data_IF_248584713059
#
_entry.id   IF_248584713059
#
_cell.length_a   1.000
_cell.length_b   1.000
_cell.length_c   1.000
_cell.angle_alpha   90.00
_cell.angle_beta   90.00
_cell.angle_gamma   90.00
#
_symmetry.space_group_name_H-M   'P 1'
#
loop_
_entity.id
_entity.type
_entity.pdbx_description
1 polymer ?
#
# COMPACT_ATOMS: atom_id res chain seq x y z
N UNK A 1 -37.28 9.78 -4.61
CA UNK A 1 -36.04 9.38 -5.24
C UNK A 1 -36.72 8.55 -6.47
N UNK A 2 -35.54 8.62 -7.31
CA UNK A 2 -36.38 7.83 -9.06
C UNK A 2 -36.36 6.61 -8.63
N UNK A 3 -37.32 6.10 -8.70
CA UNK A 3 -37.50 4.70 -8.90
C UNK A 3 -36.21 3.50 -9.28
N UNK A 4 -35.68 4.08 -10.54
CA UNK A 4 -34.39 3.21 -10.99
C UNK A 4 -32.98 3.54 -9.73
N UNK A 5 -33.03 4.52 -9.56
CA UNK A 5 -31.92 4.98 -8.59
C UNK A 5 -31.83 4.11 -7.66
N UNK A 6 -32.99 4.10 -6.88
CA UNK A 6 -33.07 3.20 -5.82
C UNK A 6 -33.07 1.53 -6.08
N UNK A 7 -33.25 0.97 -6.83
CA UNK A 7 -33.11 -0.60 -8.03
C UNK A 7 -31.87 -0.52 -8.09
N UNK A 8 -31.19 0.39 -8.57
CA UNK A 8 -29.35 0.08 -8.88
C UNK A 8 -29.14 -0.03 -7.41
N UNK A 9 -29.26 1.04 -6.37
CA UNK A 9 -28.40 1.34 -4.98
C UNK A 9 -29.00 -0.33 -4.16
N UNK A 10 -29.95 -0.76 -4.53
CA UNK A 10 -30.30 -2.15 -3.88
C UNK A 10 -29.81 -3.16 -4.72
N UNK A 11 -29.63 -3.24 -5.72
CA UNK A 11 -28.67 -4.07 -6.41
C UNK A 11 -27.27 -4.31 -6.58
N UNK A 12 -26.30 -2.77 -6.37
CA UNK A 12 -24.87 -3.09 -5.97
C UNK A 12 -25.03 -3.75 -4.42
N UNK A 13 -25.69 -2.65 -3.98
CA UNK A 13 -26.02 -3.93 -2.40
C UNK A 13 -26.19 -5.06 -2.45
N UNK A 14 -26.81 -5.96 -2.88
CA UNK A 14 -27.07 -7.37 -3.05
C UNK A 14 -25.89 -7.89 -3.14
N UNK A 15 -24.88 -7.75 -4.79
CA UNK A 15 -23.70 -8.05 -4.76
C UNK A 15 -22.81 -8.22 -3.56
N UNK A 16 -22.62 -7.07 -2.79
CA UNK A 16 -22.35 -6.93 -1.67
C UNK A 16 -22.18 -7.50 -0.22
N UNK A 17 -23.25 -7.78 -0.10
CA UNK A 17 -23.69 -8.39 1.05
C UNK A 17 -23.70 -9.74 0.74
N UNK A 18 -23.21 -10.71 0.24
CA UNK A 18 -23.20 -11.90 0.10
C UNK A 18 -22.49 -12.22 1.40
N UNK A 19 -23.01 -13.58 2.30
CA UNK A 19 -22.12 -13.72 3.13
C UNK A 19 -20.67 -14.89 2.81
N UNK A 20 -20.24 -14.96 1.34
CA UNK A 20 -19.62 -15.57 0.66
C UNK A 20 -18.44 -14.25 0.04
N UNK A 21 -18.57 -13.07 0.50
CA UNK A 21 -17.69 -11.74 -0.17
C UNK A 21 -16.17 -12.57 0.17
N UNK A 22 -15.39 -12.78 -0.69
CA UNK A 22 -14.16 -12.97 -0.21
C UNK A 22 -13.61 -11.85 -0.77
N UNK A 23 -12.15 -11.36 -0.13
CA UNK A 23 -10.91 -10.49 -1.29
C UNK A 23 -10.78 -10.70 -2.63
N UNK A 24 -10.87 -11.85 -3.45
CA UNK A 24 -11.30 -12.14 -4.59
C UNK A 24 -12.36 -11.54 -5.46
N UNK A 25 -13.29 -11.80 -4.82
CA UNK A 25 -15.01 -11.18 -4.96
C UNK A 25 -14.83 -9.56 -4.98
N UNK A 26 -14.33 -8.95 -3.81
CA UNK A 26 -14.15 -7.40 -4.17
C UNK A 26 -13.60 -7.50 -4.73
N UNK A 27 -12.45 -7.59 -5.17
CA UNK A 27 -11.76 -6.92 -6.50
C UNK A 27 -12.42 -7.55 -7.68
N UNK A 28 -12.68 -8.86 -7.92
CA UNK A 28 -13.80 -9.08 -9.59
C UNK A 28 -14.69 -7.91 -9.13
N UNK A 29 -15.55 -6.91 -8.06
CA UNK A 29 -16.48 -6.53 -8.36
C UNK A 29 -16.23 -4.96 -8.59
N UNK A 30 -14.83 -4.46 -7.98
CA UNK A 30 -13.97 -3.38 -8.04
C UNK A 30 -13.58 -3.01 -9.66
N UNK A 31 -13.23 -4.35 -10.27
CA UNK A 31 -12.51 -4.09 -11.65
C UNK A 31 -11.69 -3.32 -11.58
N UNK A 32 -10.36 -3.09 -10.79
CA UNK A 32 -9.52 -2.27 -10.44
C UNK A 32 -8.09 -3.37 -11.47
N UNK A 33 -7.53 -1.92 -11.84
CA UNK A 33 -6.15 -2.36 -12.72
C UNK A 33 -5.20 -2.71 -11.86
N UNK A 34 -4.45 -3.49 -12.38
CA UNK A 34 -3.03 -3.65 -11.53
C UNK A 34 -2.05 -2.08 -11.04
N UNK A 35 -2.43 -1.19 -12.21
CA UNK A 35 -2.10 0.53 -11.68
C UNK A 35 -2.70 1.28 -10.31
N UNK A 36 -4.47 0.54 -10.58
CA UNK A 36 -5.17 0.87 -9.33
C UNK A 36 -5.15 0.32 -7.80
N UNK A 37 -4.67 -1.09 -7.91
CA UNK A 37 -3.95 -1.54 -7.10
C UNK A 37 -2.72 -1.13 -6.06
N UNK A 38 -2.12 -1.15 -7.23
CA UNK A 38 -0.60 -0.25 -6.98
C UNK A 38 -0.82 0.93 -6.24
N UNK A 39 -1.63 1.59 -6.62
CA UNK A 39 -2.55 2.97 -6.18
C UNK A 39 -2.87 3.36 -5.00
N UNK A 40 -3.99 2.64 -4.73
CA UNK A 40 -3.82 1.90 -3.44
C UNK A 40 -3.06 1.74 -2.54
N UNK A 41 -2.04 0.33 -2.69
CA UNK A 41 -1.17 0.30 -1.76
C UNK A 41 -0.50 1.10 -1.20
N UNK A 42 0.05 2.00 -2.63
CA UNK A 42 1.12 3.22 -2.12
C UNK A 42 0.00 4.15 -0.82
N UNK A 43 -1.09 4.51 -1.43
CA UNK A 43 -1.59 5.86 -0.80
C UNK A 43 -2.02 5.64 0.61
N UNK A 44 -2.59 4.26 0.75
CA UNK A 44 -2.81 3.87 2.67
C UNK A 44 -1.30 3.33 3.15
N UNK A 45 -0.53 3.07 2.68
CA UNK A 45 1.40 2.78 3.26
C UNK A 45 1.58 4.09 3.10
N UNK A 46 1.22 5.08 2.59
CA UNK A 46 1.99 6.44 2.61
C UNK A 46 1.24 7.59 3.75
N UNK A 47 0.38 6.89 4.31
CA UNK A 47 -0.21 7.77 5.26
C UNK A 47 0.36 7.80 6.99
N UNK A 48 0.56 8.60 7.65
CA UNK A 48 1.81 9.41 8.47
C UNK A 48 0.82 8.24 9.94
N UNK A 49 -0.37 9.92 10.26
CA UNK A 49 -0.32 9.33 11.18
C UNK A 49 -1.87 8.99 11.62
N UNK A 50 -2.87 9.25 10.74
CA UNK A 50 -4.12 9.32 10.78
C UNK A 50 -4.54 7.29 10.37
N UNK A 51 -3.27 6.68 9.52
CA UNK A 51 -3.47 5.64 8.94
C UNK A 51 -4.92 5.80 8.02
N UNK A 52 -5.70 4.55 7.55
CA UNK A 52 -6.60 4.56 6.98
C UNK A 52 -7.56 4.91 6.93
N UNK A 53 -7.83 6.15 8.06
CA UNK A 53 -8.89 6.94 8.24
C UNK A 53 -7.99 8.19 7.19
N UNK A 54 -6.78 8.85 7.50
CA UNK A 54 -6.36 9.72 6.56
C UNK A 54 -6.42 9.30 5.23
N UNK A 55 -6.19 8.24 4.60
CA UNK A 55 -6.71 7.49 3.81
C UNK A 55 -7.83 8.00 2.86
N UNK A 56 -8.97 7.26 3.65
CA UNK A 56 -10.06 7.67 3.33
C UNK A 56 -10.51 9.09 3.52
N UNK A 57 -10.46 9.65 4.06
CA UNK A 57 -10.02 11.49 3.95
C UNK A 57 -9.57 12.22 2.97
N UNK A 58 -8.54 11.31 2.55
CA UNK A 58 -8.10 12.34 1.12
C UNK A 58 -8.51 12.24 -0.16
N UNK A 59 -9.16 11.21 -0.05
CA UNK A 59 -9.99 10.95 -1.01
C UNK A 59 -11.67 11.14 -1.04
N UNK A 60 -12.32 11.61 0.20
CA UNK A 60 -13.61 12.28 0.45
C UNK A 60 -13.33 13.76 0.23
N UNK A 61 -12.16 14.73 0.81
CA UNK A 61 -12.15 16.04 0.77
C UNK A 61 -12.00 16.24 -0.78
N UNK A 62 -11.78 15.87 -1.40
CA UNK A 62 -11.12 15.83 -2.86
C UNK A 62 -13.00 16.28 -3.78
N UNK A 63 -13.88 15.25 -3.64
CA UNK A 63 -14.84 14.76 -3.97
C UNK A 63 -16.06 15.82 -3.33
N UNK A 64 -15.95 16.06 -1.93
CA UNK A 64 -17.00 17.85 -1.35
C UNK A 64 -16.63 18.64 -1.92
N UNK A 65 -15.09 18.87 -1.84
CA UNK A 65 -14.18 20.25 -2.47
C UNK A 65 -15.08 20.35 -3.92
N UNK A 66 -14.97 19.40 -4.96
CA UNK A 66 -15.68 19.70 -6.12
C UNK A 66 -17.26 19.45 -6.15
N UNK A 67 -17.58 18.93 -5.43
CA UNK A 67 -19.28 19.17 -5.46
C UNK A 67 -19.71 20.55 -4.85
N UNK A 68 -18.76 21.40 -4.12
CA UNK A 68 -19.08 22.71 -3.50
C UNK A 68 -18.71 23.50 -4.60
N UNK A 69 -17.66 23.47 -5.42
CA UNK A 69 -17.40 24.06 -7.11
C UNK A 69 -18.40 24.04 -7.46
N UNK A 70 -19.63 22.96 -7.69
CA UNK A 70 -21.01 22.92 -8.58
C UNK A 70 -21.92 23.85 -8.36
N UNK A 71 -21.79 24.20 -7.07
CA UNK A 71 -22.57 25.66 -6.59
C UNK A 71 -22.32 27.11 -7.48
N UNK A 72 -21.04 27.11 -7.89
CA UNK A 72 -20.83 28.35 -8.82
C UNK A 72 -20.13 28.02 -10.29
N UNK A 73 -19.95 26.65 -10.87
CA UNK A 73 -19.58 26.77 -11.55
C UNK A 73 -19.84 25.39 -12.82
N UNK A 74 -19.80 25.12 -13.72
CA UNK A 74 -20.32 23.69 -14.55
C UNK A 74 -19.08 23.09 -14.29
N UNK A 75 -19.33 21.61 -14.20
CA UNK A 75 -18.27 20.60 -13.63
C UNK A 75 -18.46 19.88 -14.91
N UNK A 76 -17.28 19.55 -15.28
CA UNK A 76 -17.38 18.39 -16.43
C UNK A 76 -17.94 16.76 -16.20
N UNK A 77 -18.07 16.06 -17.09
CA UNK A 77 -18.78 14.89 -16.63
C UNK A 77 -18.15 13.93 -16.41
N UNK A 78 -16.46 14.70 -17.09
CA UNK A 78 -15.19 13.91 -16.80
C UNK A 78 -14.80 13.74 -15.78
N UNK A 79 -14.92 15.08 -14.85
CA UNK A 79 -14.68 15.36 -13.51
C UNK A 79 -15.53 13.93 -11.99
N UNK A 80 -16.73 14.33 -12.59
CA UNK A 80 -17.20 13.38 -11.54
C UNK A 80 -17.23 11.94 -11.68
N UNK A 81 -16.67 11.47 -13.13
CA UNK A 81 -15.91 10.35 -13.51
C UNK A 81 -14.91 9.69 -12.64
N UNK A 82 -14.44 11.40 -12.37
CA UNK A 82 -13.20 10.70 -11.69
C UNK A 82 -12.88 10.15 -10.18
N UNK A 83 -14.03 11.08 -9.95
CA UNK A 83 -14.38 11.30 -8.46
C UNK A 83 -14.98 9.94 -8.05
N UNK A 84 -15.91 9.26 -8.88
CA UNK A 84 -16.47 7.71 -8.68
C UNK A 84 -15.62 6.91 -8.86
N UNK A 85 -14.40 7.28 -8.91
CA UNK A 85 -13.48 5.96 -8.93
C UNK A 85 -12.58 6.36 -7.90
N UNK A 86 -12.43 7.52 -7.36
CA UNK A 86 -11.83 7.49 -6.00
C UNK A 86 -12.56 6.89 -5.01
N UNK A 87 -14.24 7.27 -5.11
CA UNK A 87 -15.15 6.23 -4.07
C UNK A 87 -15.12 4.65 -4.30
N UNK A 88 -14.68 4.48 -5.53
CA UNK A 88 -14.48 3.21 -5.91
C UNK A 88 -13.24 2.47 -4.81
N UNK A 89 -12.16 3.31 -4.41
CA UNK A 89 -10.96 2.90 -3.93
C UNK A 89 -11.28 3.01 -2.28
N UNK A 90 -12.46 3.93 -1.99
CA UNK A 90 -12.64 4.68 -0.47
C UNK A 90 -13.92 3.09 -0.17
N UNK A 91 -14.46 2.66 -1.27
CA UNK A 91 -15.29 1.45 -1.15
C UNK A 91 -15.09 0.13 -0.97
N UNK A 92 -13.52 -0.16 -1.39
CA UNK A 92 -12.82 -1.47 -1.88
C UNK A 92 -12.15 -1.68 -0.09
N UNK A 93 -11.23 -0.45 -0.03
CA UNK A 93 -10.52 -0.51 1.43
C UNK A 93 -11.64 -0.43 2.77
N UNK A 94 -13.05 0.06 2.90
CA UNK A 94 -14.07 -0.14 3.40
C UNK A 94 -14.67 -1.84 3.80
N UNK A 95 -14.51 -1.91 2.28
CA UNK A 95 -15.24 -3.55 2.03
C UNK A 95 -14.01 -4.55 2.99
N UNK A 96 -12.79 -4.07 2.47
CA UNK A 96 -11.58 -5.06 3.27
C UNK A 96 -11.65 -4.99 4.68
N UNK A 97 -12.09 -3.84 5.13
CA UNK A 97 -11.76 -3.95 6.87
C UNK A 97 -13.12 -4.14 7.09
N UNK A 98 -14.28 -4.24 6.41
CA UNK A 98 -15.61 -5.49 6.65
C UNK A 98 -15.00 -6.80 6.86
N UNK A 99 -14.10 -7.12 6.40
CA UNK A 99 -13.93 -8.52 5.85
C UNK A 99 -12.84 -8.91 7.33
N UNK A 100 -11.90 -8.20 7.68
CA UNK A 100 -11.29 -8.32 8.71
C UNK A 100 -12.46 -8.11 10.26
N UNK A 101 -13.57 -7.40 9.84
CA UNK A 101 -14.48 -7.33 10.98
C UNK A 101 -15.21 -8.30 10.89
N UNK A 102 -15.31 -8.87 9.80
CA UNK A 102 -16.25 -10.26 9.74
C UNK A 102 -15.61 -11.65 9.94
N UNK A 103 -14.32 -11.20 10.37
CA UNK A 103 -12.84 -12.90 10.94
C UNK A 103 -13.02 -13.38 9.29
N UNK A 104 -13.12 -12.71 7.95
CA UNK A 104 -13.33 -13.58 6.83
C UNK A 104 -11.91 -13.42 6.10
N UNK A 105 -11.46 -12.92 6.28
CA UNK A 105 -10.06 -12.57 5.36
C UNK A 105 -9.26 -14.18 5.85
N UNK A 106 -9.12 -14.92 4.82
CA UNK A 106 -8.27 -15.75 4.59
C UNK A 106 -6.79 -15.15 4.08
N UNK A 107 -5.22 -15.38 4.70
CA UNK A 107 -4.40 -15.39 4.56
C UNK A 107 -3.69 -15.78 3.20
N UNK A 108 -3.28 -14.92 2.41
CA UNK A 108 -2.85 -15.22 0.84
C UNK A 108 -1.62 -16.11 0.22
N UNK A 109 -1.32 -17.25 1.79
CA UNK A 109 -0.93 -18.35 2.10
C UNK A 109 -0.82 -19.53 1.58
N UNK A 110 -1.42 -19.73 -0.27
CA UNK A 110 -1.31 -20.71 -0.66
C UNK A 110 -0.86 -20.38 -1.72
N UNK A 111 -0.22 -19.46 -2.13
CA UNK A 111 0.82 -19.01 -3.33
C UNK A 111 2.56 -18.48 -2.65
N UNK A 112 3.13 -20.00 -2.43
CA UNK A 112 4.52 -19.81 -2.42
C UNK A 112 4.79 -20.57 -3.90
N UNK A 113 4.62 -18.98 -5.08
CA UNK A 113 6.32 -19.39 -5.62
C UNK A 113 7.20 -18.61 -5.08
N UNK A 114 8.10 -19.20 -4.80
CA UNK A 114 9.59 -19.03 -4.84
C UNK A 114 10.29 -18.50 -5.66
N UNK A 115 10.51 -16.59 -5.82
CA UNK A 115 10.82 -15.97 -6.77
C UNK A 115 11.98 -14.68 -6.41
N UNK A 116 13.08 -14.82 -6.06
CA UNK A 116 13.97 -13.76 -6.07
C UNK A 116 13.96 -12.67 -6.93
N UNK A 117 13.09 -11.84 -6.48
CA UNK A 117 13.19 -10.13 -7.75
C UNK A 117 14.59 -9.64 -7.37
N UNK A 118 15.38 -9.58 -8.30
CA UNK A 118 16.75 -8.56 -8.40
C UNK A 118 15.94 -7.21 -8.68
N UNK A 119 15.97 -7.01 -7.76
CA UNK A 119 15.95 -4.93 -7.74
C UNK A 119 16.80 -4.29 -8.31
N UNK A 120 16.45 -3.26 -9.13
CA UNK A 120 17.74 -2.55 -10.34
C UNK A 120 18.48 -1.58 -9.52
N UNK A 121 19.42 -1.20 -10.21
CA UNK A 121 20.97 -1.10 -9.52
C UNK A 121 21.12 0.39 -8.55
N UNK A 122 20.66 0.18 -7.34
CA UNK A 122 20.92 0.94 -6.34
C UNK A 122 22.59 1.51 -6.37
N UNK A 123 22.82 2.44 -6.15
CA UNK A 123 24.04 3.06 -5.88
C UNK A 123 25.08 3.17 -4.57
N UNK A 124 26.41 2.19 -4.51
CA UNK A 124 26.82 1.34 -3.57
C UNK A 124 26.79 3.07 -2.38
N UNK A 125 27.00 3.60 -2.90
CA UNK A 125 26.61 4.57 -1.58
C UNK A 125 25.48 5.50 -1.27
N UNK A 126 24.53 5.20 -1.59
CA UNK A 126 23.00 5.33 -1.32
C UNK A 126 23.21 3.92 -0.14
N UNK A 127 23.08 2.98 -0.21
CA UNK A 127 23.23 1.39 0.50
C UNK A 127 24.09 1.62 1.92
N UNK A 128 25.27 2.66 1.89
CA UNK A 128 26.27 2.89 2.35
C UNK A 128 25.58 3.78 3.56
N UNK A 129 25.41 4.67 2.95
CA UNK A 129 24.61 5.92 3.35
C UNK A 129 23.55 5.45 4.59
N UNK A 130 22.28 4.88 3.87
CA UNK A 130 21.35 4.12 4.41
C UNK A 130 21.39 3.66 5.46
N UNK A 131 22.53 2.31 5.28
CA UNK A 131 22.77 1.02 6.29
C UNK A 131 23.68 1.75 7.80
N UNK A 132 24.43 3.10 7.81
CA UNK A 132 25.20 3.56 8.45
C UNK A 132 24.06 4.14 8.93
N UNK A 133 23.33 5.66 8.64
CA UNK A 133 22.33 6.22 8.86
C UNK A 133 21.39 5.43 10.05
N UNK A 134 20.73 3.90 9.89
CA UNK A 134 19.86 3.09 10.30
C UNK A 134 21.33 2.44 11.16
N UNK A 135 22.10 1.82 11.60
CA UNK A 135 23.19 1.69 12.75
C UNK A 135 23.27 2.83 13.82
N UNK A 136 23.24 3.84 13.08
CA UNK A 136 23.37 4.90 13.95
C UNK A 136 22.08 5.34 14.92
N UNK A 137 20.79 4.96 14.11
CA UNK A 137 19.53 5.17 14.80
C UNK A 137 19.55 3.86 15.61
N UNK A 138 19.80 2.81 15.45
CA UNK A 138 19.68 1.37 16.21
C UNK A 138 21.13 0.19 16.04
N UNK A 139 21.56 1.00 17.53
CA UNK A 139 22.96 0.02 17.70
C UNK A 139 23.11 -1.20 17.51
N UNK A 140 21.82 -2.13 17.88
CA UNK A 140 21.99 -3.33 18.05
C UNK A 140 21.86 -4.01 16.27
N UNK A 141 21.51 -3.32 15.61
CA UNK A 141 21.61 -3.89 13.91
C UNK A 141 23.22 -4.09 13.58
N UNK A 142 24.71 -3.81 14.21
CA UNK A 142 25.80 -4.28 13.80
C UNK A 142 25.63 -5.76 13.79
N UNK A 143 25.15 -6.35 14.72
CA UNK A 143 24.94 -7.68 15.16
C UNK A 143 24.34 -8.49 13.82
N UNK A 144 23.07 -7.94 13.35
CA UNK A 144 22.50 -8.82 12.01
C UNK A 144 23.67 -9.28 11.33
N UNK A 145 23.34 -10.57 10.69
CA UNK A 145 24.48 -10.94 9.81
C UNK A 145 24.65 -10.47 8.49
N UNK A 146 23.64 -9.89 7.90
CA UNK A 146 23.82 -9.20 6.51
C UNK A 146 24.08 -8.24 6.79
N UNK A 147 24.20 -7.25 7.50
CA UNK A 147 24.69 -6.16 8.04
C UNK A 147 26.67 -6.19 8.17
N UNK A 148 26.68 -7.71 9.00
CA UNK A 148 28.39 -7.88 9.17
C UNK A 148 28.69 -8.24 7.60
N UNK A 149 27.94 -8.47 6.87
CA UNK A 149 28.25 -8.87 5.85
C UNK A 149 28.89 -7.89 4.72
N UNK A 150 27.54 -6.79 4.89
CA UNK A 150 27.94 -5.96 3.94
C UNK A 150 28.73 -4.93 4.42
N UNK A 151 29.29 -4.78 5.78
CA UNK A 151 30.57 -4.26 6.47
C UNK A 151 32.14 -4.65 6.07
N UNK A 152 32.26 -5.78 6.07
CA UNK A 152 33.09 -6.74 5.64
C UNK A 152 33.20 -6.62 3.98
N UNK A 153 32.43 -6.86 2.87
CA UNK A 153 32.66 -6.39 1.90
C UNK A 153 33.03 -4.75 1.62
N UNK A 154 32.20 -4.00 2.13
CA UNK A 154 33.13 -2.74 2.47
C UNK A 154 34.85 -2.40 2.82
N UNK A 155 35.09 -3.60 3.46
CA UNK A 155 36.62 -3.41 3.86
C UNK A 155 37.45 -3.73 3.29
N UNK A 156 36.96 -4.76 2.32
CA UNK A 156 37.68 -5.38 1.39
C UNK A 156 37.44 -4.31 0.33
N UNK A 157 36.06 -4.22 -0.16
CA UNK A 157 36.32 -2.71 -1.42
C UNK A 157 37.32 -1.49 -1.11
N UNK A 158 37.49 -1.07 0.22
CA UNK A 158 38.39 -0.30 0.69
C UNK A 158 40.02 -0.73 0.56
N UNK A 159 40.62 -1.92 0.87
CA UNK A 159 41.84 -2.40 0.72
C UNK A 159 42.15 -3.01 -1.18
N UNK A 160 41.23 -3.19 -1.44
CA UNK A 160 41.34 -3.62 -3.13
C UNK A 160 41.87 -1.66 -3.72
N UNK A 161 40.38 -1.07 -3.27
CA UNK A 161 40.94 0.81 -4.00
C UNK A 161 42.47 0.96 -3.43
N UNK A 162 43.12 0.86 -2.10
CA UNK A 162 44.03 0.90 -1.76
C UNK A 162 45.15 0.39 -3.02
N UNK A 163 45.14 -0.55 -2.88
CA UNK A 163 45.83 -1.64 -3.92
C UNK A 163 46.28 -1.06 -4.99
N UNK A 164 44.76 -0.75 -5.46
CA UNK A 164 44.76 0.06 -7.21
C UNK A 164 45.34 1.22 -7.60
N UNK A 165 45.01 2.16 -5.97
CA UNK A 165 46.31 3.42 -6.33
C UNK A 165 47.25 2.96 -5.80
N UNK A 166 47.91 2.20 -5.27
CA UNK A 166 49.48 1.70 -5.00
C UNK A 166 50.13 1.04 -6.03
N UNK A 167 49.34 0.79 -7.12
CA UNK A 167 49.74 -0.45 -8.14
C UNK A 167 49.59 0.83 -9.55
N UNK A 168 48.74 1.59 -9.72
CA UNK A 168 48.16 2.28 -10.54
C UNK A 168 49.55 3.11 -11.29
N UNK A 169 50.62 3.72 -10.35
CA UNK A 169 51.73 4.63 -10.73
C UNK A 169 52.76 3.51 -11.00
N UNK A 170 53.04 2.36 -11.53
CA UNK A 170 53.51 1.71 -11.50
C UNK A 170 53.69 0.81 -12.98
N UNK A 171 52.33 1.24 -13.71
CA UNK A 171 51.86 0.53 -14.32
C UNK A 171 52.18 1.22 -15.85
N UNK A 172 53.64 1.32 -16.66
CA UNK A 172 54.03 2.28 -17.63
C UNK A 172 53.59 1.60 -19.22
N UNK A 173 52.89 0.65 -18.97
CA UNK A 173 52.56 -0.17 -20.54
C UNK A 173 51.22 -0.09 -20.52
N UNK A 174 50.40 0.24 -21.49
CA UNK A 174 49.17 0.60 -22.33
C UNK A 174 48.52 -0.33 -22.20
N UNK A 175 48.52 -1.69 -22.79
CA UNK A 175 48.15 -2.59 -22.76
C UNK A 175 48.35 -3.53 -21.04
N UNK A 176 49.20 -3.40 -20.66
CA UNK A 176 48.94 -3.61 -19.11
C UNK A 176 48.04 -2.80 -18.23
N UNK A 177 47.97 -1.89 -18.51
CA UNK A 177 46.66 -0.57 -17.69
C UNK A 177 45.63 -1.21 -18.29
N UNK A 178 45.37 -1.59 -19.91
CA UNK A 178 43.71 -2.02 -19.96
C UNK A 178 43.64 -3.60 -19.03
N UNK A 179 44.70 -4.15 -19.11
CA UNK A 179 44.04 -5.60 -18.26
C UNK A 179 44.05 -5.47 -17.01
N UNK A 180 44.94 -4.54 -16.55
CA UNK A 180 44.81 -3.72 -15.06
C UNK A 180 43.14 -3.46 -14.81
N UNK A 181 42.55 -2.17 -15.14
CA UNK A 181 41.45 -1.70 -15.09
C UNK A 181 40.24 -2.53 -15.52
N UNK A 182 40.79 -3.51 -16.21
CA UNK A 182 39.58 -4.69 -16.29
C UNK A 182 39.18 -5.64 -15.65
N UNK A 183 40.41 -5.94 -14.65
CA UNK A 183 40.44 -6.99 -13.57
C UNK A 183 40.16 -6.19 -12.30
N UNK A 184 40.39 -4.98 -12.12
CA UNK A 184 39.39 -4.32 -10.82
C UNK A 184 38.20 -4.00 -11.39
N UNK A 185 37.96 -3.52 -12.51
CA UNK A 185 36.66 -3.10 -12.64
C UNK A 185 35.20 -4.69 -12.64
N UNK A 186 36.03 -5.84 -12.96
CA UNK A 186 35.36 -7.30 -12.08
C UNK A 186 35.29 -7.27 -11.15
N UNK A 187 36.25 -7.54 -10.19
CA UNK A 187 36.18 -7.29 -9.43
C UNK A 187 35.63 -6.38 -7.64
N UNK A 188 35.76 -5.21 -8.67
CA UNK A 188 34.21 -3.73 -7.76
C UNK A 188 33.06 -4.19 -8.31
N UNK A 189 32.68 -4.58 -9.35
CA UNK A 189 31.51 -5.42 -9.68
C UNK A 189 31.28 -6.74 -8.77
N UNK A 190 31.46 -7.39 -8.72
CA UNK A 190 31.65 -8.72 -7.77
C UNK A 190 31.29 -8.49 -6.38
N UNK A 191 32.25 -7.33 -5.06
CA UNK A 191 31.86 -6.77 -4.47
C UNK A 191 31.13 -5.90 -4.03
N UNK A 192 30.59 -5.09 -5.27
CA UNK A 192 29.20 -4.52 -5.50
C UNK A 192 27.63 -5.36 -5.75
N UNK A 193 27.98 -6.43 -6.23
CA UNK A 193 26.64 -7.37 -6.57
C UNK A 193 26.73 -8.49 -5.14
N UNK A 194 27.98 -8.30 -4.47
CA UNK A 194 27.50 -9.11 -2.98
C UNK A 194 27.42 -7.52 -2.14
N UNK A 195 27.31 -6.99 -1.94
CA UNK A 195 27.07 -5.88 -1.07
C UNK A 195 25.23 -5.24 -1.20
N UNK A 196 24.63 -5.48 -2.19
CA UNK A 196 23.83 -5.01 -3.29
C UNK A 196 22.67 -6.25 -2.57
N UNK A 197 23.35 -7.84 -3.03
CA UNK A 197 22.57 -8.84 -2.31
C UNK A 197 22.46 -9.36 -0.92
N UNK A 198 23.53 -8.46 -0.26
CA UNK A 198 23.35 -8.38 1.14
C UNK A 198 22.26 -6.92 1.97
N UNK A 199 22.02 -6.40 1.01
CA UNK A 199 21.39 -5.12 1.43
C UNK A 199 20.34 -5.94 1.41
N UNK A 200 19.88 -6.56 0.33
CA UNK A 200 18.75 -7.01 -0.52
C UNK A 200 17.54 -7.69 0.54
N UNK A 201 18.85 -9.00 1.28
CA UNK A 201 18.50 -9.72 2.15
C UNK A 201 18.08 -8.99 3.57
N UNK A 202 19.34 -8.10 4.22
CA UNK A 202 18.55 -7.34 5.63
C UNK A 202 17.44 -6.42 5.47
N UNK A 203 17.35 -5.70 4.08
CA UNK A 203 15.55 -5.20 3.69
C UNK A 203 14.53 -5.80 3.90
N UNK A 204 14.79 -7.26 3.12
CA UNK A 204 13.62 -8.19 3.07
C UNK A 204 13.72 -8.95 4.75
N UNK A 205 14.63 -8.86 5.66
CA UNK A 205 15.03 -9.26 6.76
C UNK A 205 13.94 -8.78 8.10
N UNK A 206 13.93 -7.32 7.75
CA UNK A 206 13.63 -6.42 8.12
C UNK A 206 12.09 -6.38 8.29
N UNK A 207 11.94 -6.43 6.54
CA UNK A 207 10.19 -6.45 6.09
C UNK A 207 9.73 -7.52 6.83
N UNK A 208 10.06 -8.81 6.78
CA UNK A 208 9.67 -10.14 7.81
C UNK A 208 9.61 -10.16 9.19
N UNK A 209 10.29 -9.30 9.89
CA UNK A 209 10.23 -9.31 11.40
C UNK A 209 9.04 -7.98 11.41
N UNK A 210 8.87 -7.17 11.04
CA UNK A 210 7.88 -6.04 10.70
C UNK A 210 6.80 -6.94 10.37
N UNK A 211 6.72 -7.90 9.46
CA UNK A 211 5.32 -9.06 8.77
C UNK A 211 4.73 -9.55 10.13
N UNK A 212 6.06 -10.06 10.98
CA UNK A 212 5.58 -10.88 12.07
C UNK A 212 5.15 -10.61 12.85
N UNK A 213 5.08 -8.96 13.17
CA UNK A 213 4.71 -8.51 14.55
C UNK A 213 3.49 -7.92 14.12
N UNK A 214 2.91 -7.37 12.96
CA UNK A 214 1.75 -6.80 12.57
C UNK A 214 0.58 -7.76 12.11
N UNK A 215 0.81 -9.13 11.38
CA UNK A 215 0.00 -9.77 10.87
C UNK A 215 -0.80 -10.81 12.04
N UNK A 216 0.59 -10.36 13.06
CA UNK A 216 -0.21 -11.43 14.24
C UNK A 216 -1.06 -10.12 15.18
N UNK A 217 -1.10 -8.89 15.21
CA UNK A 217 -1.95 -7.89 15.92
C UNK A 217 -3.18 -7.94 15.71
N UNK A 218 -3.74 -7.94 14.53
CA UNK A 218 -5.23 -7.29 14.31
C UNK A 218 -6.10 -9.04 14.56
N UNK A 219 -5.37 -9.84 14.14
CA UNK A 219 -6.27 -11.13 14.52
C UNK A 219 -6.45 -11.38 16.33
N UNK A 220 -5.68 -10.98 16.93
CA UNK A 220 -5.95 -10.89 18.21
C UNK A 220 -6.82 -9.73 19.16
N UNK A 221 -7.41 -8.81 18.19
CA UNK A 221 -7.92 -8.19 18.06
C UNK A 221 -9.27 -8.36 18.03
N UNK A 222 -10.69 -7.85 18.62
CA UNK A 222 -11.82 -8.30 19.17
C UNK A 222 -12.71 -7.16 17.46
N UNK A 223 -12.31 -7.35 16.14
CA UNK A 223 -12.63 -6.36 14.89
C UNK A 223 -14.56 -6.37 15.16
N UNK A 224 -15.11 -7.38 15.91
CA UNK A 224 -16.40 -7.81 15.04
C UNK A 224 -17.58 -7.06 15.86
N UNK A 225 -17.50 -5.50 16.56
CA UNK A 225 -17.71 -4.44 16.98
C UNK A 225 -17.83 -3.56 15.70
N UNK A 226 -16.88 -3.54 15.14
CA UNK A 226 -16.61 -2.73 13.92
C UNK A 226 -17.27 -2.69 12.58
N UNK A 227 -18.04 -4.37 12.49
CA UNK A 227 -18.73 -4.47 11.14
C UNK A 227 -19.97 -4.17 10.95
N UNK A 228 -20.54 -3.15 11.92
CA UNK A 228 -21.56 -2.47 12.05
C UNK A 228 -21.25 -1.26 11.31
N UNK A 229 -20.42 -0.55 11.65
CA UNK A 229 -20.12 0.71 11.20
C UNK A 229 -19.21 0.56 9.87
N UNK A 230 -18.52 -0.62 9.63
CA UNK A 230 -18.13 -0.61 8.41
C UNK A 230 -18.93 -0.92 7.36
N UNK A 231 -20.34 -1.96 7.37
CA UNK A 231 -21.51 -2.04 6.81
C UNK A 231 -21.55 -0.62 6.50
N UNK A 232 -22.40 0.18 7.23
CA UNK A 232 -22.54 1.52 7.64
C UNK A 232 -22.34 2.60 6.17
N UNK A 233 -21.10 2.24 6.71
CA UNK A 233 -19.75 3.43 5.79
C UNK A 233 -19.97 2.74 4.22
N UNK A 234 -19.74 1.34 4.09
CA UNK A 234 -20.14 0.80 2.35
C UNK A 234 -21.42 0.80 1.85
N UNK A 235 -22.54 1.11 2.65
CA UNK A 235 -23.32 1.53 2.30
C UNK A 235 -24.08 2.64 1.81
N UNK A 236 -23.03 3.92 2.67
CA UNK A 236 -23.16 5.17 2.20
C UNK A 236 -22.14 5.18 1.15
N UNK A 237 -21.16 4.99 0.74
CA UNK A 237 -20.51 5.20 -0.10
C UNK A 237 -20.81 4.65 -1.37
N UNK A 238 -21.50 3.32 -1.45
CA UNK A 238 -22.45 3.03 -2.46
C UNK A 238 -23.04 3.62 -2.98
N UNK A 239 -23.97 4.16 -2.16
CA UNK A 239 -24.93 4.85 -2.22
C UNK A 239 -24.51 6.46 -3.33
N UNK A 240 -23.35 7.21 -2.59
CA UNK A 240 -23.04 8.61 -3.41
C UNK A 240 -22.86 7.49 -4.82
N UNK A 241 -21.90 6.65 -4.62
CA UNK A 241 -21.35 5.97 -6.08
C UNK A 241 -22.56 6.04 -6.89
N UNK A 242 -23.39 5.34 -6.98
CA UNK A 242 -24.65 4.70 -7.63
C UNK A 242 -25.35 6.06 -8.43
N UNK A 243 -25.69 6.98 -7.12
CA UNK A 243 -25.78 8.59 -7.23
C UNK A 243 -25.80 9.19 -8.28
N UNK A 244 -24.33 9.65 -8.25
CA UNK A 244 -23.35 10.01 -9.12
C UNK A 244 -23.45 9.28 -10.40
N UNK A 245 -22.90 8.17 -10.23
CA UNK A 245 -22.78 7.20 -11.79
C UNK A 245 -24.54 7.35 -12.38
N UNK A 246 -25.39 7.14 -12.21
CA UNK A 246 -26.74 7.57 -12.34
C UNK A 246 -26.94 8.80 -12.79
N UNK A 247 -26.75 9.89 -12.06
CA UNK A 247 -26.79 11.12 -12.77
C UNK A 247 -26.03 11.92 -13.90
N UNK A 248 -24.73 10.98 -14.14
CA UNK A 248 -23.51 11.18 -15.26
C UNK A 248 -24.37 10.51 -16.44
N UNK A 249 -24.86 9.25 -16.06
CA UNK A 249 -25.07 8.16 -17.42
C UNK A 249 -26.57 9.02 -17.61
N UNK A 250 -27.52 9.61 -17.35
CA UNK A 250 -28.60 10.15 -17.25
C UNK A 250 -28.77 11.28 -17.93
N UNK A 251 -27.57 12.04 -18.07
CA UNK A 251 -27.38 13.42 -17.70
C UNK A 251 -28.19 14.42 -17.86
N UNK A 252 -29.29 13.86 -16.31
CA UNK A 252 -30.44 14.63 -15.75
C UNK A 252 -30.06 15.29 -14.12
N UNK A 253 -30.55 16.48 -14.03
CA UNK A 253 -30.73 17.24 -12.80
C UNK A 253 -28.96 17.11 -11.81
N UNK A 254 -27.69 16.63 -12.67
CA UNK A 254 -26.55 16.75 -11.83
C UNK A 254 -26.40 17.35 -11.24
N UNK A 255 -26.42 18.55 -11.52
CA UNK A 255 -26.15 19.50 -10.47
C UNK A 255 -26.78 19.27 -9.26
N UNK A 256 -28.66 19.29 -8.97
CA UNK A 256 -29.49 19.10 -7.85
C UNK A 256 -28.88 18.23 -6.88
N UNK A 257 -28.69 16.97 -7.50
CA UNK A 257 -27.99 15.58 -6.92
C UNK A 257 -27.04 15.93 -6.25
N UNK A 258 -25.83 16.18 -7.07
CA UNK A 258 -24.07 16.59 -6.59
C UNK A 258 -25.12 17.73 -5.13
N UNK A 259 -25.42 18.76 -5.40
CA UNK A 259 -25.68 19.25 -4.18
C UNK A 259 -26.58 18.83 -3.03
N UNK A 260 -27.49 17.79 -3.32
CA UNK A 260 -28.46 17.15 -2.17
C UNK A 260 -27.18 16.43 -1.69
N UNK A 261 -25.98 15.37 -2.12
CA UNK A 261 -24.57 14.94 -1.41
C UNK A 261 -23.77 15.60 -0.44
N UNK A 262 -23.96 17.15 -0.86
CA UNK A 262 -22.85 17.64 -0.47
C UNK A 262 -23.53 18.14 0.84
N UNK A 263 -24.88 18.19 1.05
CA UNK A 263 -25.53 18.38 1.94
C UNK A 263 -25.44 17.38 3.26
N UNK A 264 -25.09 15.99 2.94
CA UNK A 264 -25.06 15.42 3.44
C UNK A 264 -23.59 15.19 4.13
N UNK A 265 -22.76 16.11 3.82
CA UNK A 265 -21.07 15.97 4.01
C UNK A 265 -20.63 16.00 5.44
N UNK A 266 -21.20 16.12 6.19
CA UNK A 266 -21.09 16.27 7.68
C UNK A 266 -21.35 14.91 8.44
N UNK A 267 -22.47 14.32 7.36
CA UNK A 267 -23.31 13.01 7.82
C UNK A 267 -22.16 11.73 7.68
N UNK A 268 -21.09 11.98 6.23
CA UNK A 268 -20.15 11.21 5.94
C UNK A 268 -19.28 11.50 6.93
N UNK A 269 -18.51 12.38 6.88
CA UNK A 269 -17.26 12.54 8.24
C UNK A 269 -17.84 11.99 9.25
N UNK A 270 -18.84 12.51 9.53
CA UNK A 270 -19.09 11.73 11.26
C UNK A 270 -19.23 10.02 11.44
N UNK A 271 -19.05 9.69 10.04
CA UNK A 271 -18.96 7.63 10.13
C UNK A 271 -17.67 7.68 9.78
N UNK A 272 -16.13 8.59 9.88
CA UNK A 272 -14.97 8.44 9.79
C UNK A 272 -14.48 8.98 11.34
N UNK A 273 -15.47 9.76 11.98
CA UNK A 273 -15.32 9.96 13.34
C UNK A 273 -15.48 9.43 14.00
N UNK A 274 -16.74 8.07 14.13
CA UNK A 274 -16.94 7.39 14.39
C UNK A 274 -16.14 6.16 14.48
N UNK A 275 -15.50 5.49 13.34
CA UNK A 275 -14.09 4.86 12.98
C UNK A 275 -13.17 5.07 13.92
N UNK A 276 -12.86 6.45 14.56
CA UNK A 276 -11.80 6.62 14.74
C UNK A 276 -11.77 6.96 16.06
N UNK A 277 -13.11 7.34 17.08
CA UNK A 277 -13.68 7.04 18.46
C UNK A 277 -13.76 5.77 18.70
N UNK A 278 -14.00 4.53 17.77
CA UNK A 278 -14.22 3.18 17.92
C UNK A 278 -12.91 2.65 18.06
N UNK A 279 -11.81 2.74 17.05
CA UNK A 279 -9.94 2.56 17.08
C UNK A 279 -9.33 2.50 18.94
N UNK A 280 -10.30 3.94 18.75
CA UNK A 280 -9.48 4.54 20.22
C UNK A 280 -9.72 3.95 21.41
N UNK A 281 -11.46 3.40 21.49
CA UNK A 281 -11.66 2.64 22.49
C UNK A 281 -11.60 1.25 22.19
N UNK A 282 -11.19 0.60 21.23
CA UNK A 282 -10.31 -0.96 20.74
C UNK A 282 -9.18 -1.04 21.46
N UNK A 283 -8.50 0.25 21.16
CA UNK A 283 -6.96 0.35 21.71
C UNK A 283 -7.15 0.35 23.02
N UNK A 284 -7.81 1.32 23.93
CA UNK A 284 -7.47 1.06 25.32
C UNK A 284 -7.93 0.03 25.62
N UNK A 285 -9.13 -1.07 25.23
CA UNK A 285 -10.00 -2.51 26.29
C UNK A 285 -8.35 -3.63 25.80
N UNK A 286 -7.54 -2.81 24.52
CA UNK A 286 -6.39 -4.01 24.55
C UNK A 286 -5.13 -3.90 24.62
N UNK A 287 -4.85 -2.43 25.34
CA UNK A 287 -3.76 -2.14 26.28
C UNK A 287 -2.92 -3.48 26.56
N UNK A 288 -2.03 -3.51 26.37
CA UNK A 288 -1.04 -4.33 26.61
C UNK A 288 -0.63 -5.54 25.53
N UNK A 289 -1.90 -5.72 24.89
CA UNK A 289 -2.12 -7.16 23.74
C UNK A 289 -1.62 -6.58 22.42
N UNK A 290 -2.03 -4.70 21.90
CA UNK A 290 -1.32 -4.41 20.29
C UNK A 290 0.26 -4.05 20.44
N UNK A 291 0.90 -4.22 19.25
CA UNK A 291 1.90 -3.44 19.27
C UNK A 291 2.15 -1.74 19.06
N UNK A 292 3.02 -1.77 19.46
CA UNK A 292 3.59 -0.06 19.68
C UNK A 292 2.50 0.69 18.24
N UNK A 293 2.12 0.12 17.43
CA UNK A 293 1.44 0.64 15.95
C UNK A 293 0.29 0.82 16.46
N UNK A 294 -0.90 2.01 16.41
CA UNK A 294 -2.42 2.27 16.27
C UNK A 294 -2.98 1.25 15.31
N UNK A 295 -4.39 0.78 15.73
CA UNK A 295 -4.92 0.11 15.10
C UNK A 295 -5.61 0.70 13.70
N UNK A 296 -5.64 2.29 13.57
CA UNK A 296 -5.58 2.81 12.24
C UNK A 296 -4.30 2.37 10.94
N UNK A 297 -3.28 2.19 11.97
CA UNK A 297 -2.24 1.84 11.23
C UNK A 297 -1.98 0.68 10.66
N UNK A 298 -2.41 -0.07 11.69
CA UNK A 298 -2.68 -1.48 11.41
C UNK A 298 -3.04 -2.14 10.01
N UNK A 299 -4.52 -1.26 10.04
CA UNK A 299 -4.92 -1.63 9.24
C UNK A 299 -4.74 -0.71 7.43
N UNK A 300 -3.90 0.23 7.63
CA UNK A 300 -3.36 0.58 6.42
C UNK A 300 -2.54 -0.40 6.02
N UNK A 301 -1.55 -0.92 6.60
CA UNK A 301 0.04 -1.79 6.22
C UNK A 301 -0.63 -3.63 5.91
N UNK A 302 -1.52 -4.05 6.63
CA UNK A 302 -2.55 -4.26 6.22
C UNK A 302 -3.03 -4.68 5.08
N UNK A 303 -4.14 -3.72 4.55
CA UNK A 303 -4.08 -3.53 3.71
C UNK A 303 -3.95 -3.19 2.00
N UNK A 304 -2.86 -2.68 2.10
CA UNK A 304 -1.35 -2.33 1.64
C UNK A 304 -1.07 -3.14 1.07
N UNK A 305 -0.58 -4.59 1.94
CA UNK A 305 0.51 -5.54 1.43
C UNK A 305 -0.59 -6.57 1.19
N UNK A 306 -1.74 -6.89 0.91
CA UNK A 306 -2.88 -7.22 0.79
C UNK A 306 -3.23 -7.02 -1.11
N UNK A 307 -3.18 -5.62 -1.13
CA UNK A 307 -3.42 -5.09 -2.28
C UNK A 307 -1.96 -4.98 -3.29
N UNK A 308 -0.84 -5.31 -2.57
CA UNK A 308 0.55 -5.34 -3.49
C UNK A 308 0.79 -6.74 -3.90
N UNK A 309 0.67 -7.65 -2.84
CA UNK A 309 0.52 -8.95 -3.19
C UNK A 309 -0.87 -9.53 -4.54
N UNK A 310 -1.80 -8.87 -4.43
CA UNK A 310 -2.47 -9.24 -5.56
C UNK A 310 -1.91 -8.80 -6.99
N UNK A 311 -1.13 -7.66 -6.88
CA UNK A 311 -0.31 -6.94 -8.48
C UNK A 311 0.79 -8.02 -8.55
N UNK A 312 1.38 -8.40 -8.05
CA UNK A 312 2.78 -9.37 -7.74
C UNK A 312 2.41 -10.49 -8.60
N UNK A 313 0.91 -11.01 -7.83
CA UNK A 313 0.72 -12.31 -8.50
C UNK A 313 -0.09 -12.33 -9.71
N UNK A 314 -0.61 -11.05 -9.88
CA UNK A 314 -0.85 -10.76 -11.54
C UNK A 314 -0.26 -10.94 -12.63
N UNK A 315 0.91 -9.95 -12.05
CA UNK A 315 1.94 -9.90 -12.59
C UNK A 315 2.49 -11.36 -13.47
N UNK A 316 3.10 -11.87 -12.10
CA UNK A 316 3.61 -13.63 -12.19
C UNK A 316 2.87 -14.94 -13.48
N UNK A 317 1.18 -14.32 -13.45
CA UNK A 317 0.70 -15.40 -13.60
C UNK A 317 0.52 -14.94 -15.62
N UNK A 318 0.51 -13.47 -15.64
CA UNK A 318 0.68 -12.92 -16.82
C UNK A 318 2.10 -13.26 -17.63
N UNK A 319 3.06 -13.25 -16.89
CA UNK A 319 4.47 -13.73 -17.74
C UNK A 319 5.02 -15.33 -17.89
N UNK A 320 3.81 -15.76 -17.34
CA UNK A 320 3.88 -17.47 -17.02
C UNK A 320 3.05 -17.85 -18.34
N UNK A 321 1.81 -17.24 -18.71
CA UNK A 321 1.19 -17.51 -20.18
C UNK A 321 2.26 -16.78 -21.65
N UNK A 322 2.96 -16.21 -21.28
CA UNK A 322 3.79 -15.53 -22.40
C UNK A 322 4.98 -15.59 -22.57
N UNK A 323 5.06 -17.69 -21.65
CA UNK A 323 6.36 -18.51 -22.43
C UNK A 323 5.81 -19.92 -22.33
#
# INVERSE_FOLDING_TARGET
>A
MVEGLSKRIAGDWAELSEPSLSLSGILDYCGFSPEDLAGIARGVTSTVEGGVIEYKESLLVPLFGLLEEMKYKNIGFDALAAQNAEIDKLLFVTLVQRLYASGRVVSPEEHRSTHTEEQGPLDLKEILSDVMARIKAEPSLKSNNAVKLILTQLAIYQRERETMEKLKPNIKDAQKANAFRKNFAETFQKISGTIRKYYAEFIAGQTAEARQHTRVALDRIPLRGLLSLFTKQVREFLRIRSTISFAVEGKYKVREICVHILNEKETFFSLLDQEEASYRKLEKEAAGKIPELSLRSLFAAEIGFHTAKFVENDAASRAADNT
#
